data_IF_369638724956
#
_entry.id   IF_369638724956
#
_cell.length_a   1.000
_cell.length_b   1.000
_cell.length_c   1.000
_cell.angle_alpha   90.00
_cell.angle_beta   90.00
_cell.angle_gamma   90.00
#
_symmetry.space_group_name_H-M   'P 1'
#
loop_
_entity.id
_entity.type
_entity.pdbx_description
1 polymer ?
#
# COMPACT_ATOMS: atom_id res chain seq x y z
N UNK A 1 -13.77 -12.06 14.97
CA UNK A 1 -13.16 -11.45 13.88
C UNK A 1 -12.00 -12.46 13.68
N UNK A 2 -11.97 -12.74 12.63
CA UNK A 2 -10.72 -13.95 12.23
C UNK A 2 -9.10 -13.33 11.83
N UNK A 3 -8.68 -12.85 13.01
CA UNK A 3 -7.04 -12.00 12.37
C UNK A 3 -6.48 -12.85 11.00
N UNK A 4 -6.40 -12.21 9.93
CA UNK A 4 -5.91 -13.15 8.64
C UNK A 4 -4.67 -13.82 8.75
N UNK A 5 -4.11 -15.16 8.51
CA UNK A 5 -2.93 -15.72 8.73
C UNK A 5 -2.09 -14.63 8.39
N UNK A 6 -0.59 -14.43 9.29
CA UNK A 6 0.15 -14.00 9.05
C UNK A 6 1.03 -13.95 7.99
N UNK A 7 1.07 -12.96 7.03
CA UNK A 7 2.25 -12.90 5.88
C UNK A 7 3.87 -14.00 6.44
N UNK A 8 3.97 -14.72 5.94
CA UNK A 8 4.80 -15.25 6.26
C UNK A 8 6.12 -15.29 5.60
N UNK A 9 5.80 -15.24 3.93
CA UNK A 9 6.77 -15.27 2.97
C UNK A 9 7.12 -14.13 2.01
N UNK A 10 8.51 -14.01 1.64
CA UNK A 10 8.49 -12.56 0.64
C UNK A 10 7.13 -12.63 -0.58
N UNK A 11 7.15 -14.00 -0.63
CA UNK A 11 5.97 -14.14 -2.35
C UNK A 11 4.77 -14.11 -1.70
N UNK A 12 4.20 -14.42 -0.57
CA UNK A 12 2.78 -13.56 -0.12
C UNK A 12 3.09 -12.16 0.06
N UNK A 13 3.93 -12.29 0.77
CA UNK A 13 4.25 -10.38 0.62
C UNK A 13 3.76 -9.44 -0.91
N UNK A 14 4.59 -10.31 -1.62
CA UNK A 14 4.70 -9.52 -2.92
C UNK A 14 2.78 -9.59 -3.71
N UNK A 15 2.85 -10.34 -3.28
CA UNK A 15 1.19 -10.81 -3.79
C UNK A 15 0.18 -9.96 -3.44
N UNK A 16 0.34 -9.71 -2.17
CA UNK A 16 -0.82 -8.95 -1.03
C UNK A 16 -0.10 -7.41 -1.51
N UNK A 17 0.93 -6.77 -1.94
CA UNK A 17 1.44 -5.72 -2.21
C UNK A 17 0.89 -5.31 -3.56
N UNK A 18 0.43 -6.44 -4.21
CA UNK A 18 0.14 -6.12 -5.49
C UNK A 18 -1.77 -5.80 -5.62
N UNK A 19 -2.61 -6.75 -4.63
CA UNK A 19 -3.57 -6.61 -4.63
C UNK A 19 -3.87 -5.43 -3.92
N UNK A 20 -3.18 -4.51 -3.01
CA UNK A 20 -3.20 -3.30 -2.34
C UNK A 20 -2.92 -2.18 -3.23
N UNK A 21 -1.63 -2.18 -4.31
CA UNK A 21 -2.09 -2.01 -5.17
C UNK A 21 -3.00 -1.14 -5.93
N UNK A 22 -3.55 -2.53 -6.48
CA UNK A 22 -4.95 -2.57 -7.42
C UNK A 22 -6.13 -1.92 -6.94
N UNK A 23 -6.32 -2.33 -5.38
CA UNK A 23 -7.30 -1.39 -4.48
C UNK A 23 -7.01 0.12 -4.23
N UNK A 24 -5.59 0.29 -3.68
CA UNK A 24 -5.82 1.96 -3.79
C UNK A 24 -5.81 2.57 -5.36
N UNK A 25 -5.63 1.69 -6.43
CA UNK A 25 -5.48 2.32 -7.70
C UNK A 25 -7.03 2.26 -8.03
N UNK A 26 -8.00 1.48 -7.80
CA UNK A 26 -9.30 1.50 -8.03
C UNK A 26 -9.58 2.46 -7.06
N UNK A 27 -9.88 2.59 -6.20
CA UNK A 27 -10.12 3.39 -4.84
C UNK A 27 -9.92 5.01 -5.32
N UNK A 28 -8.83 5.28 -6.26
CA UNK A 28 -8.40 6.22 -5.89
C UNK A 28 -9.24 7.34 -7.76
N UNK A 29 -8.87 6.09 -8.34
CA UNK A 29 -9.82 6.49 -9.68
C UNK A 29 -11.52 6.15 -9.52
N UNK A 30 -11.92 5.77 -8.39
CA UNK A 30 -13.19 6.08 -7.86
C UNK A 30 -13.65 7.80 -7.36
N UNK A 31 -12.56 7.64 -6.44
CA UNK A 31 -12.42 9.09 -5.90
C UNK A 31 -12.15 10.44 -6.74
N UNK A 32 -11.70 10.27 -7.65
CA UNK A 32 -11.14 11.51 -8.79
C UNK A 32 -12.15 11.28 -9.93
N UNK A 33 -12.60 10.35 -10.51
CA UNK A 33 -13.51 10.23 -11.88
C UNK A 33 -15.28 10.20 -11.43
N UNK A 34 -15.65 10.90 -12.10
CA UNK A 34 -17.23 10.64 -12.70
C UNK A 34 -17.29 9.65 -12.92
N UNK A 35 -19.40 9.18 -12.91
CA UNK A 35 -19.53 7.63 -12.44
C UNK A 35 -19.00 6.83 -13.80
N UNK A 36 -17.99 6.06 -13.61
CA UNK A 36 -18.14 5.12 -14.77
C UNK A 36 -16.29 4.32 -14.06
N UNK A 37 -16.45 2.94 -14.81
CA UNK A 37 -14.88 2.25 -14.67
C UNK A 37 -13.63 2.84 -14.72
N UNK A 38 -13.12 2.79 -14.21
CA UNK A 38 -11.68 3.51 -15.04
C UNK A 38 -10.73 2.84 -16.07
N UNK A 39 -10.64 3.81 -16.70
CA UNK A 39 -9.71 3.60 -18.09
C UNK A 39 -8.69 2.95 -17.63
N UNK A 40 -7.87 1.74 -18.81
CA UNK A 40 -6.60 0.82 -18.19
C UNK A 40 -5.42 2.23 -18.02
N UNK A 41 -5.76 3.16 -18.50
CA UNK A 41 -4.80 4.63 -18.32
C UNK A 41 -4.66 5.17 -17.09
N UNK A 42 -5.49 5.15 -16.43
CA UNK A 42 -6.26 5.89 -15.19
C UNK A 42 -5.77 5.32 -14.18
N UNK A 43 -6.52 3.39 -14.43
CA UNK A 43 -5.77 2.38 -13.19
C UNK A 43 -4.20 2.58 -13.23
N UNK A 44 -3.24 2.88 -14.66
CA UNK A 44 -1.77 2.31 -14.31
C UNK A 44 -1.32 3.52 -13.66
N UNK A 45 -1.96 5.16 -13.72
CA UNK A 45 -1.59 6.16 -13.09
C UNK A 45 -1.73 6.07 -11.85
N UNK A 46 -3.38 5.85 -10.98
CA UNK A 46 -3.19 5.59 -10.17
C UNK A 46 -2.53 4.84 -9.26
N UNK A 47 -2.15 3.32 -10.07
CA UNK A 47 -0.54 2.78 -9.73
C UNK A 47 0.27 2.50 -9.08
N UNK A 48 0.73 3.73 -10.62
CA UNK A 48 1.92 4.11 -9.94
C UNK A 48 1.92 5.01 -8.63
N UNK A 49 0.88 5.96 -8.58
CA UNK A 49 0.79 7.25 -7.12
C UNK A 49 0.64 6.41 -5.76
N UNK A 50 0.01 4.95 -6.01
CA UNK A 50 -0.26 3.80 -4.73
C UNK A 50 1.07 3.45 -4.62
N UNK A 51 1.26 3.03 -5.54
CA UNK A 51 3.29 2.61 -5.33
C UNK A 51 4.18 3.80 -4.57
N UNK A 52 4.15 4.88 -5.37
CA UNK A 52 4.71 5.89 -4.38
C UNK A 52 4.40 6.21 -3.00
N UNK A 53 3.05 6.10 -2.85
CA UNK A 53 2.95 6.29 -1.69
C UNK A 53 3.00 5.23 -0.85
N UNK A 54 3.08 4.07 -0.93
CA UNK A 54 3.04 2.79 -0.11
C UNK A 54 4.85 2.71 0.16
N UNK A 55 5.87 3.08 -1.03
CA UNK A 55 7.01 3.08 -0.51
C UNK A 55 7.78 4.18 0.63
N UNK A 56 7.10 5.31 0.34
CA UNK A 56 7.60 6.07 1.50
C UNK A 56 7.07 6.11 2.56
N UNK A 57 5.80 5.08 2.79
CA UNK A 57 5.23 4.91 4.31
C UNK A 57 6.07 3.74 4.90
N UNK A 58 6.71 2.72 3.96
CA UNK A 58 7.74 1.69 4.28
C UNK A 58 8.57 2.25 4.69
N UNK A 59 8.95 3.31 3.94
CA UNK A 59 10.85 3.65 4.39
C UNK A 59 10.34 4.47 5.81
N UNK A 60 9.05 5.66 5.70
CA UNK A 60 9.24 5.97 7.46
C UNK A 60 8.41 4.97 8.42
N UNK A 61 8.41 3.80 8.09
CA UNK A 61 7.70 2.43 9.50
C UNK A 61 9.44 2.49 9.28
N UNK A 62 10.50 2.36 8.73
CA UNK A 62 11.48 1.50 9.22
C UNK A 62 12.10 2.67 9.75
N UNK A 63 12.35 3.98 9.68
CA UNK A 63 13.08 5.20 10.51
C UNK A 63 12.26 5.07 11.77
N UNK A 64 10.85 4.93 11.93
CA UNK A 64 10.21 5.36 13.21
C UNK A 64 10.61 3.88 14.11
N UNK A 65 10.48 2.97 13.75
CA UNK A 65 11.09 1.45 14.42
C UNK A 65 12.70 1.84 14.90
N UNK A 66 13.52 2.26 13.94
CA UNK A 66 14.91 2.80 14.10
C UNK A 66 14.92 3.97 15.44
N UNK A 67 14.27 4.73 15.54
CA UNK A 67 13.87 6.36 16.48
C UNK A 67 13.35 5.08 17.55
N UNK A 68 13.01 4.60 17.59
CA UNK A 68 11.73 3.58 18.99
C UNK A 68 12.82 2.45 19.43
N UNK A 69 13.86 2.15 18.47
CA UNK A 69 15.10 1.26 19.43
C UNK A 69 15.98 1.90 19.56
N UNK A 70 16.25 3.19 19.14
CA UNK A 70 17.16 3.99 19.98
C UNK A 70 17.20 4.61 21.00
N UNK A 71 15.98 5.41 21.33
CA UNK A 71 14.63 5.87 22.34
C UNK A 71 13.97 4.71 22.96
N UNK A 72 14.71 3.77 24.05
CA UNK A 72 13.15 2.69 24.15
C UNK A 72 12.58 3.51 25.12
N UNK A 73 11.22 3.44 25.29
CA UNK A 73 10.39 4.39 26.88
C UNK A 73 10.70 3.42 27.89
N UNK A 74 11.06 4.11 28.87
CA UNK A 74 11.44 4.04 30.30
C UNK A 74 10.06 2.90 30.83
#
# INVERSE_FOLDING_TARGET
MISPDPITTREEAAREREKLLDFFARGMCCAVAHPGAPSEEALAKGRAVADDYLSAYEEWMVQLAARNASNPPE
#
